data_IF_191217545815
#
_entry.id   IF_191217545815
#
_cell.length_a   1.000
_cell.length_b   1.000
_cell.length_c   1.000
_cell.angle_alpha   90.00
_cell.angle_beta   90.00
_cell.angle_gamma   90.00
#
_symmetry.space_group_name_H-M   'P 1'
#
loop_
_entity.id
_entity.type
_entity.pdbx_description
1 polymer ?
#
# COMPACT_ATOMS: atom_id res chain seq x y z
N UNK A 1 -7.69 -5.78 24.07
CA UNK A 1 -6.65 -5.60 23.70
C UNK A 1 -6.38 -5.16 22.12
N UNK A 2 -4.87 -4.71 22.73
CA UNK A 2 -4.54 -3.33 21.54
C UNK A 2 -4.66 -4.38 20.52
N UNK A 3 -5.39 -3.65 19.41
CA UNK A 3 -5.09 -3.84 17.81
C UNK A 3 -4.20 -3.65 16.88
N UNK A 4 -3.78 -4.49 16.49
CA UNK A 4 -2.56 -4.38 15.84
C UNK A 4 -2.77 -2.71 14.84
N UNK A 5 -2.31 -1.93 14.80
CA UNK A 5 -2.85 -0.36 14.22
C UNK A 5 -1.46 -0.69 12.96
N UNK A 6 -1.91 -0.33 12.00
CA UNK A 6 -1.18 -0.48 10.53
C UNK A 6 -1.22 0.88 10.05
N UNK A 7 -0.17 1.89 10.63
CA UNK A 7 0.21 3.57 10.32
C UNK A 7 0.32 3.76 8.66
N UNK A 8 0.49 2.70 8.19
CA UNK A 8 0.78 3.30 6.29
C UNK A 8 0.44 1.94 5.68
N UNK A 9 0.41 2.10 4.26
CA UNK A 9 0.85 0.83 3.32
C UNK A 9 2.29 0.90 3.12
N UNK A 10 2.55 -0.91 3.21
CA UNK A 10 3.39 -1.46 3.38
C UNK A 10 3.73 -2.20 2.22
N UNK A 11 2.98 -2.07 1.01
CA UNK A 11 3.26 -2.96 -0.30
C UNK A 11 2.20 -4.12 -0.13
N UNK A 12 2.91 -5.35 -0.76
CA UNK A 12 1.87 -6.50 -0.65
C UNK A 12 2.85 -7.82 0.09
N UNK A 13 2.25 -8.17 0.80
CA UNK A 13 3.37 -9.71 1.67
C UNK A 13 2.69 -10.90 1.69
N UNK A 14 2.92 -11.80 0.60
CA UNK A 14 2.74 -13.30 0.38
C UNK A 14 2.25 -13.62 1.91
N UNK A 15 1.01 -14.28 2.44
CA UNK A 15 1.00 -14.96 3.38
C UNK A 15 0.79 -16.53 3.16
N UNK A 16 -0.37 -16.81 2.14
CA UNK A 16 -0.66 -18.19 2.05
C UNK A 16 -0.88 -18.59 0.58
N UNK A 17 -1.54 -19.86 0.23
CA UNK A 17 -2.17 -19.59 -1.06
C UNK A 17 -3.40 -20.11 -0.69
N UNK A 18 -4.34 -19.96 -1.94
CA UNK A 18 -5.52 -19.81 -1.82
C UNK A 18 -6.20 -20.88 -1.43
N UNK A 19 -5.45 -22.47 -1.04
CA UNK A 19 -6.03 -23.50 -0.62
C UNK A 19 -5.84 -23.58 0.96
N UNK A 20 -5.26 -22.35 1.82
CA UNK A 20 -4.65 -22.47 2.93
C UNK A 20 -3.68 -23.34 3.31
N UNK A 21 -2.84 -23.26 2.67
CA UNK A 21 -1.19 -23.45 2.68
C UNK A 21 -0.38 -22.65 3.30
N UNK A 22 0.41 -22.65 3.96
CA UNK A 22 1.38 -21.63 4.16
C UNK A 22 2.48 -21.32 3.23
N UNK A 23 2.76 -19.87 3.02
CA UNK A 23 3.37 -19.42 2.01
C UNK A 23 5.06 -20.42 2.47
N UNK A 24 5.60 -20.59 1.88
CA UNK A 24 7.07 -21.50 2.24
C UNK A 24 7.78 -20.37 1.64
N UNK A 25 7.83 -19.24 1.49
CA UNK A 25 9.01 -18.76 0.76
C UNK A 25 9.47 -18.71 -0.45
N UNK A 26 8.76 -19.60 -1.37
CA UNK A 26 8.56 -19.76 -2.78
C UNK A 26 9.18 -18.46 -3.80
N UNK A 27 10.09 -18.73 -4.04
CA UNK A 27 10.56 -17.44 -4.89
C UNK A 27 11.35 -17.64 -5.95
N UNK A 28 11.42 -17.12 -7.04
CA UNK A 28 12.34 -17.14 -8.23
C UNK A 28 13.41 -15.89 -8.47
N UNK A 29 14.41 -16.63 -8.84
CA UNK A 29 15.78 -15.90 -9.03
C UNK A 29 15.92 -15.21 -10.23
N UNK A 30 15.54 -13.91 -10.66
CA UNK A 30 15.24 -12.78 -12.00
C UNK A 30 16.06 -11.63 -11.65
N UNK A 31 16.93 -12.02 -13.27
CA UNK A 31 17.53 -10.69 -12.84
C UNK A 31 17.48 -9.26 -13.08
N UNK A 32 17.51 -8.35 -12.69
CA UNK A 32 17.13 -7.11 -13.02
C UNK A 32 17.87 -6.63 -14.00
N UNK A 33 16.69 -5.78 -15.03
CA UNK A 33 17.40 -4.72 -16.15
C UNK A 33 18.37 -3.94 -16.03
N UNK A 34 19.60 -4.41 -16.36
CA UNK A 34 20.89 -3.65 -16.53
C UNK A 34 20.53 -2.27 -16.83
N UNK A 35 21.53 -1.70 -15.81
CA UNK A 35 21.23 0.02 -15.82
C UNK A 35 19.80 0.68 -15.15
N UNK A 36 19.51 0.02 -15.01
CA UNK A 36 17.87 0.09 -14.00
C UNK A 36 18.19 1.21 -12.66
N UNK A 37 17.70 2.63 -13.40
CA UNK A 37 17.66 3.68 -12.26
C UNK A 37 16.51 3.93 -11.59
N UNK A 38 15.77 3.09 -11.11
CA UNK A 38 14.31 3.60 -10.35
C UNK A 38 14.50 1.99 -9.41
N UNK A 39 13.55 3.27 -7.97
CA UNK A 39 13.67 2.05 -6.67
C UNK A 39 12.98 0.89 -6.85
N UNK A 40 12.97 -0.15 -6.23
CA UNK A 40 12.17 -1.17 -6.14
C UNK A 40 12.70 -1.85 -4.73
N UNK A 41 10.79 -1.68 -4.16
CA UNK A 41 11.16 -1.90 -2.79
C UNK A 41 9.99 -3.41 -3.00
N UNK A 42 10.66 -3.81 -1.28
CA UNK A 42 9.93 -4.96 -0.88
C UNK A 42 8.24 -5.06 -0.67
N UNK A 43 8.01 -5.51 -1.22
CA UNK A 43 6.04 -5.72 -1.37
C UNK A 43 5.49 -4.40 -2.84
N UNK A 44 6.52 -4.45 -3.30
CA UNK A 44 6.64 -3.93 -5.05
C UNK A 44 6.03 -4.83 -5.84
N UNK A 45 5.04 -4.58 -6.88
CA UNK A 45 4.65 -5.34 -7.80
C UNK A 45 5.82 -4.90 -8.92
N UNK A 46 5.75 -6.29 -9.64
CA UNK A 46 7.31 -6.07 -10.93
C UNK A 46 6.58 -6.91 -11.83
N UNK A 47 7.43 -6.11 -13.08
CA UNK A 47 6.98 -7.19 -14.58
C UNK A 47 8.19 -7.40 -14.89
N UNK A 48 8.08 -8.49 -16.06
CA UNK A 48 9.24 -8.69 -17.32
C UNK A 48 9.17 -7.52 -18.71
N UNK A 49 10.29 -7.17 -18.84
CA UNK A 49 10.80 -6.37 -19.49
C UNK A 49 10.90 -7.45 -20.94
N UNK A 50 11.32 -7.15 -22.44
CA UNK A 50 10.96 -7.98 -23.55
C UNK A 50 12.13 -8.73 -23.41
N UNK A 51 13.36 -8.69 -22.72
CA UNK A 51 14.50 -9.27 -22.44
C UNK A 51 14.62 -9.96 -21.56
N UNK A 52 13.35 -10.34 -20.56
CA UNK A 52 13.15 -11.66 -19.48
C UNK A 52 13.76 -10.69 -18.45
N UNK A 53 14.22 -9.40 -18.42
CA UNK A 53 14.68 -8.69 -17.05
C UNK A 53 13.51 -8.24 -16.18
N UNK A 54 13.73 -7.52 -15.10
CA UNK A 54 12.95 -7.11 -14.21
C UNK A 54 12.80 -5.88 -14.17
N UNK A 55 11.60 -5.39 -13.73
CA UNK A 55 11.32 -3.74 -13.36
C UNK A 55 10.12 -3.95 -12.72
N UNK A 56 9.93 -2.51 -12.35
CA UNK A 56 8.80 -2.12 -11.31
C UNK A 56 7.26 -2.15 -12.19
N UNK A 57 6.05 -2.85 -11.74
CA UNK A 57 5.44 -3.00 -13.16
C UNK A 57 4.60 -2.02 -13.62
N UNK A 58 4.85 -0.52 -12.69
CA UNK A 58 3.85 0.50 -13.41
C UNK A 58 2.93 0.26 -13.03
N UNK A 59 2.08 -0.03 -12.37
CA UNK A 59 0.83 -0.24 -11.93
C UNK A 59 0.50 0.98 -11.44
N UNK A 60 0.66 1.81 -11.99
CA UNK A 60 0.12 3.52 -11.76
C UNK A 60 -1.15 3.60 -11.53
N UNK A 61 -1.64 4.72 -10.84
CA UNK A 61 -2.92 5.13 -10.30
C UNK A 61 -3.57 5.91 -11.76
N UNK A 62 -3.07 6.46 -12.61
CA UNK A 62 -3.57 6.82 -13.64
C UNK A 62 -3.71 6.68 -15.28
N UNK A 63 -3.26 5.73 -15.43
CA UNK A 63 -3.04 5.33 -16.73
C UNK A 63 -4.79 4.14 -17.05
N UNK A 64 -5.10 5.02 -17.69
CA UNK A 64 -6.26 4.38 -18.90
C UNK A 64 -5.76 3.26 -19.43
N UNK A 65 -4.64 2.96 -19.77
CA UNK A 65 -3.81 1.70 -19.94
C UNK A 65 -4.20 0.87 -18.78
N UNK A 66 -4.86 -0.16 -18.97
CA UNK A 66 -4.86 -1.04 -18.20
C UNK A 66 -3.64 -2.27 -18.52
N UNK A 67 -2.75 -2.30 -18.07
CA UNK A 67 -1.47 -3.10 -18.12
C UNK A 67 -1.92 -4.37 -18.14
N UNK A 68 -2.74 -4.77 -19.33
CA UNK A 68 -3.70 -6.08 -19.26
C UNK A 68 -2.17 -7.12 -19.23
N UNK A 69 -2.17 -7.62 -18.18
CA UNK A 69 -1.10 -9.34 -18.67
C UNK A 69 0.55 -8.84 -18.62
N UNK A 70 0.54 -8.33 -17.43
CA UNK A 70 2.01 -8.03 -17.26
C UNK A 70 3.02 -8.25 -16.44
N UNK A 71 2.12 -8.15 -14.94
CA UNK A 71 2.31 -8.39 -13.88
C UNK A 71 3.12 -9.44 -13.33
N UNK A 72 4.70 -9.95 -13.44
CA UNK A 72 4.79 -11.24 -12.89
C UNK A 72 4.48 -11.33 -11.23
N UNK A 73 4.70 -10.97 -10.32
CA UNK A 73 4.80 -10.83 -9.01
C UNK A 73 5.10 -10.06 -8.04
N UNK A 74 5.38 -10.29 -7.06
CA UNK A 74 5.73 -9.14 -5.80
C UNK A 74 7.65 -9.13 -5.82
N UNK A 75 8.24 -8.31 -5.71
CA UNK A 75 9.90 -8.02 -5.13
C UNK A 75 10.13 -8.26 -4.00
N UNK A 76 10.75 -9.49 -3.19
CA UNK A 76 10.91 -9.52 -1.96
C UNK A 76 12.40 -9.43 -1.34
N UNK A 77 12.93 -8.74 -2.53
CA UNK A 77 14.85 -8.40 -2.05
C UNK A 77 15.25 -8.44 -3.15
N UNK A 78 16.60 -7.97 -3.43
CA UNK A 78 17.54 -8.41 -4.22
C UNK A 78 18.86 -8.78 -3.83
N UNK A 79 20.05 -9.87 -4.14
CA UNK A 79 21.28 -9.78 -4.48
C UNK A 79 22.35 -9.57 -5.50
N UNK A 80 22.89 -8.63 -5.10
CA UNK A 80 24.33 -8.32 -6.39
C UNK A 80 25.29 -8.16 -5.52
N UNK A 81 26.54 -8.09 -6.43
CA UNK A 81 27.92 -7.42 -5.98
C UNK A 81 27.81 -6.01 -6.28
N UNK A 82 28.09 -5.22 -5.12
CA UNK A 82 28.17 -3.51 -5.34
C UNK A 82 29.78 -3.48 -6.23
N UNK A 83 29.32 -2.63 -7.14
CA UNK A 83 30.72 -2.19 -8.00
C UNK A 83 31.63 -0.99 -6.53
N UNK A 84 32.79 -1.54 -6.21
CA UNK A 84 33.66 -1.18 -5.44
C UNK A 84 33.70 -1.47 -4.14
N UNK A 85 32.63 -2.55 -3.91
CA UNK A 85 32.52 -2.92 -2.67
C UNK A 85 33.58 -4.01 -2.24
N UNK A 86 33.85 -4.27 -0.98
CA UNK A 86 34.69 -5.54 -0.44
C UNK A 86 34.70 -6.23 -1.35
N UNK A 87 36.00 -7.06 -1.35
CA UNK A 87 36.35 -8.37 -2.10
C UNK A 87 35.66 -9.93 -1.38
N UNK A 88 34.61 -9.50 -0.66
CA UNK A 88 33.91 -10.47 -0.15
C UNK A 88 32.22 -10.39 -0.70
N UNK A 89 32.12 -11.18 -1.49
CA UNK A 89 30.53 -12.30 -1.66
C UNK A 89 29.36 -10.64 -2.20
N UNK A 90 28.49 -11.44 -2.32
CA UNK A 90 27.34 -11.01 -2.48
C UNK A 90 26.67 -10.23 -1.73
N UNK A 91 25.94 -8.88 -1.50
CA UNK A 91 25.52 -7.80 -0.91
C UNK A 91 23.51 -8.39 -1.24
N UNK A 92 23.20 -9.00 -0.04
CA UNK A 92 21.36 -9.12 -0.05
C UNK A 92 20.77 -7.93 0.82
N UNK A 93 20.19 -7.07 -0.19
CA UNK A 93 19.09 -6.08 0.13
C UNK A 93 17.50 -6.52 0.35
N UNK A 94 16.72 -5.28 1.05
CA UNK A 94 14.93 -5.88 0.87
C UNK A 94 14.54 -4.67 0.07
N UNK A 95 15.88 -3.43 -0.81
CA UNK A 95 15.68 -3.03 -1.85
C UNK A 95 16.15 -2.75 -2.51
N UNK A 96 15.96 -2.61 -3.97
CA UNK A 96 16.97 -1.93 -5.17
C UNK A 96 16.62 -0.88 -5.41
N UNK A 97 18.18 -0.07 -5.39
CA UNK A 97 18.11 1.57 -5.31
C UNK A 97 18.91 2.03 -6.97
N UNK A 98 17.82 3.00 -6.92
CA UNK A 98 18.15 4.37 -8.02
C UNK A 98 19.64 4.68 -8.05
N UNK A 99 20.44 4.58 -9.24
CA UNK A 99 22.21 4.53 -8.94
C UNK A 99 22.79 3.47 -8.96
N UNK A 100 21.76 2.41 -8.35
CA UNK A 100 22.99 1.17 -7.98
C UNK A 100 23.50 0.65 -8.95
N UNK A 101 24.77 0.11 -9.14
CA UNK A 101 25.31 -0.36 -10.60
C UNK A 101 26.24 -1.70 -9.88
N UNK A 102 25.75 -2.66 -10.90
CA UNK A 102 25.74 -4.18 -10.36
C UNK A 102 25.08 -4.85 -11.93
N UNK A 103 26.38 -5.76 -12.08
CA UNK A 103 26.27 -6.45 -13.47
C UNK A 103 25.59 -7.77 -13.06
N UNK A 104 25.30 -8.03 -12.07
CA UNK A 104 24.71 -9.49 -11.24
C UNK A 104 23.51 -9.73 -10.27
N UNK A 105 22.69 -8.26 -10.79
CA UNK A 105 21.53 -7.95 -9.73
C UNK A 105 20.52 -8.98 -10.06
N UNK A 106 20.01 -10.12 -8.82
CA UNK A 106 19.27 -10.62 -9.05
C UNK A 106 18.59 -10.59 -8.14
N UNK A 107 16.97 -10.08 -8.73
CA UNK A 107 15.43 -9.93 -7.61
C UNK A 107 14.72 -11.66 -6.65
N UNK A 108 14.61 -11.44 -5.75
CA UNK A 108 13.78 -12.55 -5.11
C UNK A 108 12.49 -12.14 -5.10
N UNK A 109 11.68 -12.89 -6.34
CA UNK A 109 10.40 -12.43 -6.42
C UNK A 109 9.32 -13.77 -6.28
N UNK A 110 8.22 -13.64 -5.79
CA UNK A 110 7.01 -14.20 -5.59
C UNK A 110 6.50 -14.10 -6.41
N UNK A 111 6.28 -15.52 -7.73
CA UNK A 111 5.70 -15.07 -8.81
C UNK A 111 4.57 -16.71 -9.41
N UNK A 112 3.83 -16.52 -7.84
CA UNK A 112 2.89 -17.94 -7.93
C UNK A 112 1.55 -16.93 -8.04
N UNK A 113 0.96 -17.40 -9.52
CA UNK A 113 -0.69 -16.55 -9.39
C UNK A 113 -1.35 -17.06 -8.61
N UNK A 114 -1.18 -18.46 -7.32
CA UNK A 114 -2.27 -18.80 -6.61
C UNK A 114 -1.99 -18.18 -5.12
N UNK A 115 -0.77 -17.21 -5.30
CA UNK A 115 -0.49 -16.64 -3.84
C UNK A 115 -1.38 -15.79 -3.21
N UNK A 116 -1.43 -15.62 -2.05
CA UNK A 116 -2.71 -14.37 -1.60
C UNK A 116 -1.72 -14.06 -0.59
N UNK A 117 -1.85 -12.64 -1.00
CA UNK A 117 -0.96 -11.47 -0.36
C UNK A 117 -2.16 -10.39 0.55
N UNK A 118 -1.16 -9.78 1.84
CA UNK A 118 -1.28 -9.43 2.81
C UNK A 118 -1.25 -7.78 2.08
N UNK A 119 -1.84 -6.88 2.11
CA UNK A 119 -1.88 -5.55 1.93
C UNK A 119 -2.63 -4.55 2.64
N UNK A 120 -2.54 -3.17 2.68
CA UNK A 120 -3.27 -2.11 3.74
C UNK A 120 -4.15 -1.35 2.53
N UNK A 121 -5.42 -1.41 2.69
CA UNK A 121 -6.52 -0.68 2.17
C UNK A 121 -5.79 0.76 1.93
N UNK A 122 -6.25 1.95 1.34
CA UNK A 122 -6.13 2.92 0.83
C UNK A 122 -7.34 3.46 -0.05
N UNK A 123 -7.46 4.93 0.41
CA UNK A 123 -8.75 5.23 -0.23
C UNK A 123 -7.86 7.08 -0.97
N UNK A 124 -8.53 7.02 -2.00
CA UNK A 124 -8.13 8.43 -2.85
C UNK A 124 -8.98 9.74 -2.50
N UNK A 125 -8.37 10.68 -2.42
CA UNK A 125 -9.35 12.05 -2.02
C UNK A 125 -8.48 12.94 -3.39
N UNK A 126 -9.16 13.88 -4.13
CA UNK A 126 -9.22 14.34 -5.38
C UNK A 126 -7.92 15.58 -4.89
N UNK A 127 -8.32 16.21 -3.62
CA UNK A 127 -7.65 17.26 -3.43
C UNK A 127 -6.27 16.93 -2.69
N UNK A 128 -6.05 15.84 -1.45
CA UNK A 128 -4.92 15.19 -0.98
C UNK A 128 -4.16 14.22 -1.56
N UNK A 129 -4.85 13.28 -2.52
CA UNK A 129 -4.10 12.03 -2.67
C UNK A 129 -4.52 10.81 -1.78
N UNK A 130 -3.52 9.87 -1.92
CA UNK A 130 -3.69 8.66 -0.77
C UNK A 130 -4.44 8.97 0.77
N UNK A 131 -5.18 8.19 0.84
CA UNK A 131 -5.80 8.79 2.07
C UNK A 131 -5.85 7.43 2.57
N UNK A 132 -6.13 7.36 4.47
CA UNK A 132 -6.10 5.93 4.92
C UNK A 132 -8.00 5.33 4.13
N UNK A 133 -7.97 4.07 3.98
CA UNK A 133 -9.23 3.87 3.57
C UNK A 133 -9.62 2.39 4.17
N UNK A 134 -10.81 2.19 4.37
CA UNK A 134 -11.68 0.79 4.76
C UNK A 134 -12.81 0.62 4.02
N UNK A 135 -12.71 -0.75 3.91
CA UNK A 135 -13.88 -1.46 2.79
C UNK A 135 -14.54 -1.82 3.46
N UNK A 136 -16.10 -1.65 3.19
CA UNK A 136 -17.13 -2.35 4.01
C UNK A 136 -17.19 -3.52 3.75
N UNK A 137 -17.88 -4.69 4.66
CA UNK A 137 -18.29 -6.18 4.45
C UNK A 137 -18.59 -6.24 2.98
N UNK A 138 -19.22 -5.50 2.59
CA UNK A 138 -19.85 -5.89 1.01
C UNK A 138 -18.58 -5.68 -0.22
N UNK A 139 -17.76 -5.19 0.44
CA UNK A 139 -16.51 -5.20 -1.06
C UNK A 139 -15.68 -6.61 -0.81
N UNK A 140 -16.26 -7.07 -0.21
CA UNK A 140 -15.31 -8.91 -0.41
C UNK A 140 -16.03 -9.58 -1.60
N UNK A 141 -14.73 -9.76 -2.16
CA UNK A 141 -15.36 -10.47 -3.67
C UNK A 141 -14.71 -9.37 -5.13
N UNK A 142 -15.19 -8.29 -4.44
CA UNK A 142 -14.53 -6.83 -5.25
C UNK A 142 -12.88 -7.20 -6.09
N UNK A 143 -12.61 -5.93 -6.91
CA UNK A 143 -11.28 -5.96 -7.67
C UNK A 143 -11.12 -4.52 -6.95
N UNK A 144 -9.37 -4.91 -6.72
CA UNK A 144 -8.53 -3.36 -6.26
C UNK A 144 -7.46 -3.22 -6.86
N UNK A 145 -7.60 -1.77 -7.25
CA UNK A 145 -5.93 -1.23 -7.72
C UNK A 145 -4.99 -0.61 -6.68
N UNK A 146 -3.69 -1.18 -7.48
CA UNK A 146 -2.52 -0.70 -6.62
C UNK A 146 -2.74 0.33 -6.76
N UNK A 147 -2.21 1.41 -5.73
CA UNK A 147 -1.64 2.51 -5.79
C UNK A 147 -0.59 2.86 -4.69
N UNK A 148 0.58 3.69 -5.22
CA UNK A 148 1.66 4.31 -4.30
C UNK A 148 1.42 5.33 -3.95
N UNK A 149 1.30 5.46 -2.77
CA UNK A 149 1.07 7.03 -1.80
C UNK A 149 2.02 7.75 -2.60
N UNK A 150 2.56 8.00 -3.66
CA UNK A 150 3.56 8.81 -4.63
C UNK A 150 3.37 10.35 -3.89
N UNK A 151 2.91 10.43 -3.52
CA UNK A 151 2.59 11.88 -3.95
C UNK A 151 3.03 12.89 -2.64
N UNK A 152 3.48 12.40 -1.50
CA UNK A 152 3.69 13.47 -0.36
C UNK A 152 5.10 12.86 0.76
N UNK A 153 5.30 11.69 0.28
CA UNK A 153 6.33 11.66 1.37
C UNK A 153 6.93 9.88 0.85
N UNK A 154 6.72 9.05 -0.11
CA UNK A 154 6.74 7.90 -0.42
C UNK A 154 8.72 7.77 -0.72
N UNK A 155 8.95 8.79 -1.42
CA UNK A 155 10.58 8.16 -1.45
C UNK A 155 11.43 8.38 -0.03
N UNK A 156 10.98 8.89 0.95
CA UNK A 156 11.11 9.18 2.17
C UNK A 156 11.21 7.97 3.24
N UNK A 157 9.76 7.03 3.05
CA UNK A 157 9.53 6.67 3.84
C UNK A 157 10.54 5.25 3.70
N UNK A 158 9.56 4.83 2.36
CA UNK A 158 10.07 3.83 1.43
C UNK A 158 11.69 3.62 1.40
N UNK A 159 12.30 4.66 1.45
CA UNK A 159 13.98 4.78 1.36
C UNK A 159 14.30 4.64 2.82
N UNK A 160 14.33 5.06 3.84
CA UNK A 160 14.69 4.62 4.84
C UNK A 160 14.45 3.29 5.54
N UNK A 161 13.59 2.48 5.33
CA UNK A 161 12.97 0.94 5.67
C UNK A 161 13.22 0.01 4.85
N UNK A 162 13.18 0.62 3.31
CA UNK A 162 13.12 -0.71 2.34
C UNK A 162 12.00 -0.78 1.81
N UNK A 163 11.01 -0.58 2.80
CA UNK A 163 9.34 -1.48 2.42
C UNK A 163 8.63 -0.34 1.02
N UNK A 164 7.90 -1.16 0.87
CA UNK A 164 6.66 -0.18 -0.18
C UNK A 164 5.92 0.38 0.25
N UNK A 165 5.53 1.17 -0.59
CA UNK A 165 4.36 2.06 0.36
C UNK A 165 3.55 1.88 -0.22
N UNK A 166 3.09 1.03 -1.50
CA UNK A 166 1.93 0.66 -2.29
C UNK A 166 0.44 -0.14 -1.51
N UNK A 167 -0.55 0.88 -1.46
CA UNK A 167 -1.47 0.37 -0.60
C UNK A 167 -2.50 -0.06 -1.96
N UNK A 168 -3.97 -0.45 -1.54
CA UNK A 168 -4.87 -1.34 -2.20
C UNK A 168 -5.94 -0.39 -2.06
N UNK A 169 -6.71 0.28 -3.35
CA UNK A 169 -7.94 1.03 -3.06
C UNK A 169 -8.92 0.29 -3.69
N UNK A 170 -10.41 0.52 -3.27
CA UNK A 170 -11.51 0.47 -3.57
C UNK A 170 -11.67 1.83 -4.30
N UNK A 171 -12.11 0.95 -5.73
CA UNK A 171 -12.47 2.58 -6.57
C UNK A 171 -13.55 3.39 -6.11
N UNK A 172 -13.29 4.42 -5.82
CA UNK A 172 -14.55 5.18 -5.37
C UNK A 172 -14.42 6.03 -6.85
N UNK A 173 -15.50 6.98 -7.52
CA UNK A 173 -16.15 7.81 -8.25
C UNK A 173 -15.27 7.53 -9.48
N UNK A 174 -13.91 7.74 -10.17
CA UNK A 174 -13.00 8.19 -11.27
C UNK A 174 -12.02 6.44 -11.32
N UNK A 175 -12.20 5.66 -10.20
CA UNK A 175 -11.07 4.71 -10.43
C UNK A 175 -11.89 3.00 -10.25
N UNK A 176 -11.86 2.54 -10.94
CA UNK A 176 -12.41 0.93 -11.34
C UNK A 176 -12.96 0.28 -10.78
N UNK A 177 -14.13 -0.05 -10.05
CA UNK A 177 -14.56 -1.34 -10.06
C UNK A 177 -14.56 -1.87 -11.19
N UNK A 178 -13.70 -2.18 -12.07
CA UNK A 178 -13.87 -2.65 -13.06
C UNK A 178 -13.47 -3.98 -13.06
N UNK A 179 -13.85 -4.81 -14.09
CA UNK A 179 -13.25 -6.44 -14.21
C UNK A 179 -11.64 -6.47 -14.17
N UNK A 180 -11.50 -5.12 -14.52
CA UNK A 180 -9.73 -4.74 -14.94
C UNK A 180 -8.70 -4.36 -14.07
N UNK A 181 -8.79 -4.34 -13.05
CA UNK A 181 -8.26 -4.35 -11.75
C UNK A 181 -7.50 -5.30 -11.27
N UNK A 182 -6.38 -5.27 -10.92
CA UNK A 182 -5.49 -6.35 -10.58
C UNK A 182 -5.56 -7.26 -9.78
N UNK A 183 -5.84 -7.13 -8.46
CA UNK A 183 -5.97 -7.54 -6.88
C UNK A 183 -8.09 -7.71 -6.93
N UNK A 184 -7.54 -8.92 -6.44
CA UNK A 184 -9.34 -9.38 -5.97
C UNK A 184 -9.02 -9.65 -4.01
N UNK A 185 -10.48 -9.10 -3.47
CA UNK A 185 -10.46 -9.22 -2.32
C UNK A 185 -11.10 -10.80 -1.92
N UNK A 186 -10.19 -11.57 -1.37
CA UNK A 186 -10.75 -12.88 -0.54
C UNK A 186 -11.12 -12.78 0.79
N UNK A 187 -10.55 -11.73 1.47
CA UNK A 187 -10.44 -12.08 2.85
C UNK A 187 -10.59 -10.55 3.50
N UNK A 188 -11.13 -9.93 4.13
CA UNK A 188 -11.02 -9.02 4.99
C UNK A 188 -10.10 -9.51 6.51
N UNK A 189 -9.25 -8.44 6.75
CA UNK A 189 -8.66 -8.66 8.46
C UNK A 189 -9.75 -7.84 9.38
N UNK A 190 -10.61 -8.20 10.16
CA UNK A 190 -11.68 -7.01 10.84
C UNK A 190 -11.31 -6.67 11.90
N UNK A 191 -9.62 -7.12 12.03
CA UNK A 191 -9.09 -6.69 13.17
C UNK A 191 -8.56 -5.33 13.32
N UNK A 192 -7.94 -5.21 12.00
CA UNK A 192 -7.44 -4.03 11.72
C UNK A 192 -7.92 -2.64 11.67
N UNK A 193 -9.14 -2.98 10.92
CA UNK A 193 -10.06 -2.07 10.86
C UNK A 193 -10.82 -1.40 12.01
N UNK A 194 -9.71 -1.02 12.44
CA UNK A 194 -9.73 0.25 13.52
C UNK A 194 -10.62 1.01 13.13
N UNK A 195 -12.27 1.14 14.08
CA UNK A 195 -13.10 2.20 13.78
C UNK A 195 -13.18 2.80 15.61
N UNK A 196 -13.16 4.02 15.73
CA UNK A 196 -13.40 4.83 17.25
C UNK A 196 -14.00 6.10 16.93
N UNK A 197 -14.66 5.94 17.48
CA UNK A 197 -15.72 7.18 18.01
C UNK A 197 -15.41 7.79 19.16
N UNK A 198 -15.06 9.34 19.24
CA UNK A 198 -14.82 10.06 20.26
C UNK A 198 -15.69 11.69 19.91
N UNK A 199 -16.34 12.16 20.97
CA UNK A 199 -16.89 12.89 21.01
C UNK A 199 -15.63 14.40 21.37
N UNK A 200 -15.40 15.28 20.56
CA UNK A 200 -14.69 16.51 20.20
C UNK A 200 -15.40 18.14 19.93
N UNK A 201 -15.02 18.77 20.50
CA UNK A 201 -14.97 19.73 20.33
C UNK A 201 -14.19 20.95 19.28
N UNK A 202 -14.64 21.12 18.13
CA UNK A 202 -14.10 21.74 16.50
C UNK A 202 -14.42 23.12 16.67
N UNK A 203 -13.26 24.08 16.84
CA UNK A 203 -13.21 25.35 15.80
C UNK A 203 -13.28 25.65 14.49
N UNK A 204 -14.00 26.51 14.06
CA UNK A 204 -14.10 26.79 12.69
C UNK A 204 -12.55 27.69 11.83
N UNK A 205 -12.26 27.16 11.01
CA UNK A 205 -10.67 27.59 10.83
C UNK A 205 -9.54 27.59 11.33
N UNK A 206 -9.76 25.98 12.58
CA UNK A 206 -8.38 25.67 13.36
C UNK A 206 -8.58 24.07 13.10
N UNK A 207 -6.88 23.42 13.33
CA UNK A 207 -7.25 22.42 13.05
C UNK A 207 -7.21 21.65 14.75
N UNK A 208 -6.82 22.56 15.84
CA UNK A 208 -7.35 22.17 16.52
C UNK A 208 -8.76 21.34 17.61
N UNK A 209 -8.62 20.03 17.72
CA UNK A 209 -9.92 19.74 18.35
C UNK A 209 -9.75 19.11 20.02
N UNK A 210 -10.62 19.44 20.98
CA UNK A 210 -10.48 18.72 22.25
C UNK A 210 -11.46 17.79 22.22
N UNK A 211 -11.18 16.56 22.50
CA UNK A 211 -12.15 15.40 22.78
C UNK A 211 -12.38 15.69 24.06
N UNK A 212 -13.52 15.25 24.39
CA UNK A 212 -14.16 14.45 26.05
C UNK A 212 -13.44 14.25 26.91
N UNK A 213 -12.90 12.80 26.53
CA UNK A 213 -11.91 12.00 27.33
C UNK A 213 -10.83 11.62 25.93
N UNK A 214 -9.72 11.28 26.70
CA UNK A 214 -8.68 10.54 26.08
C UNK A 214 -8.57 9.13 25.65
N UNK A 215 -8.29 9.00 24.40
CA UNK A 215 -8.35 7.50 23.79
C UNK A 215 -7.19 7.46 23.45
N UNK A 216 -6.84 6.29 24.22
CA UNK A 216 -5.55 5.52 23.23
C UNK A 216 -5.36 5.33 22.20
N UNK A 217 -6.45 4.66 21.23
CA UNK A 217 -6.81 3.97 20.09
C UNK A 217 -6.86 4.83 19.12
N UNK A 218 -7.04 6.44 19.15
CA UNK A 218 -6.87 7.64 18.36
C UNK A 218 -5.16 7.64 18.40
N UNK A 219 -4.57 7.57 16.63
CA UNK A 219 -3.59 7.66 16.40
C UNK A 219 -3.06 8.32 15.28
N UNK A 220 -2.06 9.14 15.41
CA UNK A 220 -1.90 9.94 13.82
C UNK A 220 -1.61 9.36 12.73
N UNK A 221 -2.30 9.77 11.93
CA UNK A 221 -2.55 9.26 10.54
C UNK A 221 -3.74 8.28 10.19
N UNK A 222 -4.68 8.21 11.09
CA UNK A 222 -6.07 8.03 11.24
C UNK A 222 -6.86 8.99 10.31
N UNK A 223 -7.87 8.36 9.55
CA UNK A 223 -8.76 9.63 8.92
C UNK A 223 -9.93 9.74 10.15
N UNK A 224 -10.03 11.33 9.50
CA UNK A 224 -10.96 11.66 10.62
C UNK A 224 -12.17 12.07 10.33
N UNK A 225 -13.58 11.74 10.23
CA UNK A 225 -14.87 12.15 9.71
C UNK A 225 -15.91 12.69 11.04
N UNK A 226 -16.91 13.67 10.53
CA UNK A 226 -17.20 13.88 11.60
C UNK A 226 -18.41 15.67 10.62
N UNK A 227 -19.20 15.92 11.39
CA UNK A 227 -19.78 16.88 11.12
C UNK A 227 -18.76 17.95 11.28
N UNK A 228 -18.51 19.38 10.46
CA UNK A 228 -17.74 20.47 10.30
C UNK A 228 -16.13 19.87 10.30
N UNK A 229 -16.09 18.89 9.71
CA UNK A 229 -14.51 18.10 9.14
C UNK A 229 -14.44 17.98 7.61
N UNK A 230 -13.83 18.98 7.09
CA UNK A 230 -13.41 18.23 5.71
C UNK A 230 -13.57 17.07 5.15
N UNK A 231 -13.81 16.50 3.97
CA UNK A 231 -13.05 15.29 3.37
C UNK A 231 -11.64 15.33 3.33
N UNK A 232 -10.90 13.95 3.52
CA UNK A 232 -9.74 13.39 3.51
C UNK A 232 -8.51 14.50 4.88
N UNK A 233 -9.53 14.56 5.45
CA UNK A 233 -8.72 15.49 7.25
C UNK A 233 -8.37 13.89 7.80
N UNK A 234 -7.08 13.94 8.08
CA UNK A 234 -6.30 13.03 9.47
C UNK A 234 -5.53 13.34 10.49
N UNK A 235 -5.64 12.51 11.52
CA UNK A 235 -5.01 13.15 12.40
C UNK A 235 -3.50 13.25 12.37
N UNK A 236 -2.96 14.89 12.09
CA UNK A 236 -1.53 15.00 12.40
C UNK A 236 -1.09 14.53 14.00
N UNK A 237 -1.04 15.24 14.94
CA UNK A 237 -0.79 14.78 16.15
C UNK A 237 -2.02 14.38 16.91
N UNK A 238 -1.37 13.73 18.10
CA UNK A 238 -2.67 13.28 19.45
C UNK A 238 -1.47 13.56 20.60
N UNK A 239 -1.78 14.25 21.99
CA UNK A 239 -1.25 14.21 22.84
C UNK A 239 -2.63 14.34 24.04
N UNK A 240 -2.95 13.36 24.60
CA UNK A 240 -4.27 13.22 25.54
C UNK A 240 -5.25 13.25 24.88
N UNK A 241 -5.93 14.54 25.60
CA UNK A 241 -7.43 14.81 24.87
C UNK A 241 -7.07 16.02 23.76
N UNK A 242 -5.96 16.61 23.38
CA UNK A 242 -5.77 17.44 22.08
C UNK A 242 -5.10 16.64 20.74
N UNK A 243 -6.47 16.33 19.93
CA UNK A 243 -5.81 16.03 18.49
C UNK A 243 -5.66 17.36 17.71
N UNK A 244 -4.93 17.28 17.05
CA UNK A 244 -4.35 18.42 15.38
C UNK A 244 -4.59 17.76 14.49
N UNK A 245 -5.73 17.90 13.82
CA UNK A 245 -6.03 17.72 12.35
C UNK A 245 -5.12 18.01 11.30
N UNK A 246 -5.00 17.33 10.39
CA UNK A 246 -3.87 17.88 8.75
C UNK A 246 -4.86 18.87 8.16
N UNK A 247 -6.48 19.11 8.65
CA UNK A 247 -6.40 20.09 7.50
C UNK A 247 -7.59 21.21 8.89
N UNK A 248 -8.24 22.85 8.32
CA UNK A 248 -8.70 23.23 9.17
C UNK A 248 -10.45 22.56 9.06
N UNK A 249 -10.93 22.67 10.33
CA UNK A 249 -12.26 22.43 10.83
C UNK A 249 -13.20 23.65 9.96
N UNK A 250 -14.30 22.98 9.50
CA UNK A 250 -15.34 23.99 8.54
C UNK A 250 -16.38 24.05 9.33
N UNK A 251 -16.63 24.14 10.29
CA UNK A 251 -17.32 24.66 11.34
C UNK A 251 -17.07 24.32 12.59
N UNK A 252 -17.72 25.16 13.77
CA UNK A 252 -17.16 25.28 15.54
C UNK A 252 -18.58 24.20 15.94
N UNK A 253 -18.54 23.38 16.83
CA UNK A 253 -19.72 23.01 17.93
C UNK A 253 -18.93 21.79 18.46
N UNK A 254 -19.50 21.28 18.94
CA UNK A 254 -19.21 20.14 19.84
C UNK A 254 -19.76 18.86 19.19
N UNK A 255 -19.18 17.69 18.57
CA UNK A 255 -19.54 17.08 17.43
C UNK A 255 -19.20 15.27 17.82
N UNK A 256 -19.63 14.45 17.34
CA UNK A 256 -19.44 13.05 16.94
C UNK A 256 -18.33 12.53 16.39
N UNK A 257 -16.68 12.70 16.27
CA UNK A 257 -16.18 12.19 15.04
C UNK A 257 -16.03 10.73 15.16
N UNK A 258 -15.51 10.71 13.91
CA UNK A 258 -15.11 8.74 13.87
C UNK A 258 -13.72 8.83 13.25
N UNK A 259 -12.82 8.16 13.85
CA UNK A 259 -11.36 7.88 13.71
C UNK A 259 -11.37 6.54 12.84
N UNK A 260 -10.67 6.45 11.91
CA UNK A 260 -10.32 5.05 11.35
C UNK A 260 -8.83 5.14 11.05
N UNK A 261 -8.57 3.54 10.90
CA UNK A 261 -7.57 3.55 10.27
C UNK A 261 -7.36 2.61 9.45
N UNK A 262 -5.71 2.10 8.98
CA UNK A 262 -5.80 1.52 7.68
C UNK A 262 -6.42 -0.07 8.01
N UNK A 263 -7.36 -0.66 7.00
CA UNK A 263 -7.82 -1.70 7.23
C UNK A 263 -6.72 -2.78 6.45
N UNK A 264 -6.50 -3.95 6.94
CA UNK A 264 -5.60 -4.54 6.07
C UNK A 264 -6.59 -5.23 5.35
N UNK A 265 -6.21 -6.01 4.08
CA UNK A 265 -7.24 -7.07 3.22
C UNK A 265 -6.29 -8.35 2.99
N UNK A 266 -6.79 -9.08 2.56
CA UNK A 266 -5.85 -10.58 1.97
C UNK A 266 -6.58 -10.55 0.52
N UNK A 267 -5.48 -10.50 -0.38
CA UNK A 267 -6.33 -10.19 -1.99
C UNK A 267 -5.50 -11.72 -2.57
N UNK A 268 -5.83 -12.02 -3.35
CA UNK A 268 -5.37 -12.79 -4.93
C UNK A 268 -5.48 -11.38 -6.25
N UNK A 269 -4.46 -12.01 -7.10
CA UNK A 269 -3.88 -11.71 -8.55
C UNK A 269 -5.88 -12.20 -9.12
N UNK A 270 -6.28 -11.05 -9.70
CA UNK A 270 -7.48 -11.43 -10.52
C UNK A 270 -6.47 -11.97 -11.78
N UNK A 271 -7.79 -13.11 -12.52
CA UNK A 271 -7.56 -13.50 -13.55
C UNK A 271 -7.39 -12.87 -15.01
N UNK A 272 -6.33 -12.80 -15.82
CA UNK A 272 -5.78 -12.18 -16.62
C UNK A 272 -4.92 -10.74 -16.76
N UNK A 273 -4.60 -10.47 -15.44
CA UNK A 273 -3.60 -9.82 -15.13
C UNK A 273 -2.26 -10.49 -14.63
N UNK A 274 -2.32 -11.43 -14.10
CA UNK A 274 -0.81 -11.89 -13.94
C UNK A 274 0.20 -12.63 -15.02
N UNK A 275 1.19 -12.43 -15.47
CA UNK A 275 2.09 -12.61 -16.50
C UNK A 275 1.89 -14.39 -16.90
N UNK A 276 1.47 -15.48 -16.09
CA UNK A 276 1.54 -16.52 -16.43
C UNK A 276 0.05 -16.63 -16.66
N UNK A 277 -1.12 -15.83 -16.66
CA UNK A 277 -3.06 -16.06 -16.51
C UNK A 277 -3.44 -15.20 -17.71
N UNK A 278 -2.47 -14.55 -17.84
CA UNK A 278 -2.75 -13.74 -19.34
C UNK A 278 -1.97 -13.97 -20.90
N UNK A 279 -2.80 -14.15 -21.48
CA UNK A 279 -2.62 -14.31 -23.28
C UNK A 279 -1.43 -12.47 -23.46
N UNK A 280 -0.45 -12.79 -23.18
CA UNK A 280 0.13 -11.55 -22.99
C UNK A 280 1.15 -11.53 -25.08
N UNK A 281 1.10 -10.69 -25.09
CA UNK A 281 2.18 -9.90 -26.36
C UNK A 281 2.98 -9.41 -25.34
N UNK A 282 4.26 -10.19 -25.24
CA UNK A 282 5.58 -9.26 -24.23
C UNK A 282 6.17 -9.02 -25.49
#
# INVERSE_FOLDING_TARGET
MAYPTVNGPYGLIPVNLIGGQQFAGSTRMIPIKSGYNTDIFFGDPVKFTNDGTLITSGLAYDSAAAETGGTLGVFLGVEFTPAGGPLFGKMRQQSWKAGTVAADAVAYVCDDPDVVMKAAMIAYDANTGPVIGCAPAAALGTNLTPMSTANANDGTAGNLVGNSNVGLMLASGNVRRTTTAPFRIVQMVPETALLVTATGTTTNANTAVTLAAADSNIKTGMLVTGTGIAAGTYVAAVSGTSVTLSQNATASGTVTLTFSGYQEVLVKWNFGYHAYQAAVAI
#
